data_IF_416048148995
#
_entry.id   IF_416048148995
#
_cell.length_a   1.000
_cell.length_b   1.000
_cell.length_c   1.000
_cell.angle_alpha   90.00
_cell.angle_beta   90.00
_cell.angle_gamma   90.00
#
_symmetry.space_group_name_H-M   'P 1'
#
loop_
_entity.id
_entity.type
_entity.pdbx_description
1 polymer ?
#
# COMPACT_ATOMS: atom_id res chain seq x y z
N UNK A 1 3.20 10.61 -25.46
CA UNK A 1 3.41 9.38 -25.24
C UNK A 1 3.02 9.16 -23.59
N UNK A 2 2.95 8.47 -22.58
CA UNK A 2 2.89 8.64 -21.18
C UNK A 2 4.20 7.64 -20.88
N UNK A 3 5.37 8.47 -20.16
CA UNK A 3 6.10 8.42 -19.83
C UNK A 3 6.94 6.40 -19.42
N UNK A 4 7.54 6.47 -19.61
CA UNK A 4 7.99 4.88 -18.79
C UNK A 4 7.97 4.92 -17.44
N UNK A 5 7.23 3.79 -16.91
CA UNK A 5 6.98 3.99 -15.78
C UNK A 5 8.88 3.48 -15.32
N UNK A 6 9.08 3.89 -13.56
CA UNK A 6 10.13 3.16 -13.06
C UNK A 6 9.87 1.68 -13.31
N UNK A 7 11.09 0.84 -13.49
CA UNK A 7 11.25 -0.43 -13.20
C UNK A 7 11.44 -1.24 -11.63
N UNK A 8 10.40 -0.97 -11.23
CA UNK A 8 10.42 -1.34 -9.34
C UNK A 8 10.22 -2.70 -9.24
N UNK A 9 10.62 -3.39 -10.31
CA UNK A 9 9.96 -4.87 -10.37
C UNK A 9 10.84 -5.61 -9.24
N UNK A 10 12.06 -4.69 -8.47
CA UNK A 10 12.77 -5.66 -7.45
C UNK A 10 12.36 -5.64 -6.11
N UNK A 11 11.28 -4.18 -5.87
CA UNK A 11 10.70 -3.60 -4.71
C UNK A 11 9.15 -4.12 -4.25
N UNK A 12 8.60 -4.59 -5.54
CA UNK A 12 7.31 -5.32 -5.26
C UNK A 12 6.76 -5.67 -4.19
N UNK A 13 7.13 -6.95 -4.30
CA UNK A 13 7.19 -7.58 -2.65
C UNK A 13 8.20 -7.72 -2.22
N UNK A 14 8.80 -6.33 -1.44
CA UNK A 14 9.82 -6.43 -0.87
C UNK A 14 9.24 -6.67 1.39
N UNK A 15 7.63 -6.67 1.33
CA UNK A 15 7.14 -6.95 2.17
C UNK A 15 6.98 -7.97 2.43
N UNK A 16 6.73 -9.00 1.37
CA UNK A 16 6.67 -10.48 0.99
C UNK A 16 7.82 -11.20 1.68
N UNK A 17 8.66 -10.38 1.49
CA UNK A 17 10.59 -11.27 1.30
C UNK A 17 9.97 -11.85 2.87
N UNK A 18 10.56 -13.09 3.11
CA UNK A 18 11.16 -13.92 5.00
C UNK A 18 12.17 -12.99 5.18
N UNK A 19 12.00 -13.19 6.42
CA UNK A 19 12.99 -12.21 7.34
C UNK A 19 14.34 -13.00 7.22
N UNK A 20 14.63 -13.72 6.74
CA UNK A 20 15.97 -15.00 6.83
C UNK A 20 15.94 -15.50 5.86
N UNK A 21 17.09 -15.72 5.29
CA UNK A 21 17.08 -16.95 3.92
C UNK A 21 16.82 -18.43 4.64
N UNK A 22 16.02 -18.98 3.69
CA UNK A 22 15.40 -20.38 3.76
C UNK A 22 13.97 -20.22 5.07
N UNK A 23 13.63 -19.24 4.84
CA UNK A 23 12.58 -18.91 5.87
C UNK A 23 11.21 -19.09 5.13
N UNK A 24 9.65 -19.59 5.17
CA UNK A 24 8.66 -19.17 4.23
C UNK A 24 8.67 -17.80 4.42
N UNK A 25 7.71 -17.43 3.45
CA UNK A 25 7.64 -15.95 2.74
C UNK A 25 6.70 -15.28 3.93
N UNK A 26 7.28 -14.45 3.96
CA UNK A 26 5.97 -13.40 5.47
C UNK A 26 4.70 -13.52 5.22
N UNK A 27 3.52 -14.17 5.95
CA UNK A 27 2.14 -14.41 5.67
C UNK A 27 1.60 -12.62 5.39
N UNK A 28 0.69 -12.65 4.26
CA UNK A 28 0.45 -11.48 4.41
C UNK A 28 -0.43 -10.98 5.26
N UNK A 29 0.02 -9.76 6.03
CA UNK A 29 -0.22 -9.14 6.80
C UNK A 29 -0.41 -7.65 6.52
N UNK A 30 -1.43 -6.86 7.37
CA UNK A 30 -1.68 -5.49 6.76
C UNK A 30 -0.53 -4.68 6.89
N UNK A 31 -0.48 -4.10 5.91
CA UNK A 31 0.91 -2.54 6.25
C UNK A 31 0.53 -2.08 7.52
N UNK A 32 1.54 -1.28 7.77
CA UNK A 32 1.50 -0.22 8.89
C UNK A 32 0.59 0.61 8.77
N UNK A 33 -0.21 1.31 9.42
CA UNK A 33 -1.36 1.89 9.32
C UNK A 33 -2.44 1.49 8.73
N UNK A 34 -2.32 0.37 8.39
CA UNK A 34 -3.88 -0.15 8.21
C UNK A 34 -4.98 -0.33 9.01
N UNK A 35 -4.71 -0.56 9.79
CA UNK A 35 -5.73 -0.79 11.28
C UNK A 35 -6.14 0.31 11.45
N UNK A 36 -7.47 0.70 11.61
CA UNK A 36 -8.10 1.91 11.49
C UNK A 36 -7.59 2.90 10.49
N UNK A 37 -7.18 2.36 9.23
CA UNK A 37 -7.06 3.06 8.05
C UNK A 37 -8.91 3.27 7.62
N UNK A 38 -9.79 3.89 8.71
CA UNK A 38 -10.85 4.42 8.38
C UNK A 38 -10.68 6.12 8.08
N UNK A 39 -11.23 6.00 6.17
CA UNK A 39 -10.77 7.30 5.54
C UNK A 39 -10.89 8.69 6.33
N UNK A 40 -9.87 9.28 6.72
CA UNK A 40 -9.46 9.99 7.93
C UNK A 40 -9.21 11.30 6.99
N UNK A 41 -10.48 11.41 6.12
CA UNK A 41 -10.70 12.62 5.65
C UNK A 41 -9.46 13.68 5.16
N UNK A 42 -7.99 12.79 5.10
CA UNK A 42 -6.69 13.58 4.45
C UNK A 42 -7.14 13.79 3.35
N UNK A 43 -8.08 12.93 1.99
CA UNK A 43 -8.44 13.21 1.30
C UNK A 43 -8.61 14.58 1.00
N UNK A 44 -8.75 15.30 0.07
CA UNK A 44 -9.86 16.43 -0.30
C UNK A 44 -11.47 16.08 -0.87
N UNK A 45 -11.27 14.56 -1.25
CA UNK A 45 -12.94 14.36 -1.79
C UNK A 45 -13.13 12.79 -0.33
N UNK A 46 -14.02 12.71 -0.12
CA UNK A 46 -14.67 11.56 0.64
C UNK A 46 -14.73 10.30 -0.18
N UNK A 47 -13.41 9.19 0.05
CA UNK A 47 -13.82 8.15 -0.85
C UNK A 47 -15.00 7.25 -0.94
N UNK A 48 -16.11 7.38 0.11
CA UNK A 48 -17.39 6.75 0.15
C UNK A 48 -18.28 7.47 -0.74
N UNK A 49 -18.41 8.74 -1.00
CA UNK A 49 -19.14 9.51 -1.41
C UNK A 49 -18.98 10.25 -2.47
N UNK A 50 -17.35 10.57 -2.72
CA UNK A 50 -17.04 11.24 -4.08
C UNK A 50 -17.15 12.99 -3.78
N UNK A 51 -17.94 13.17 -2.81
CA UNK A 51 -17.82 14.43 -2.00
C UNK A 51 -16.67 15.15 -1.47
N UNK A 52 -16.47 16.67 -1.49
CA UNK A 52 -15.58 17.23 -0.69
C UNK A 52 -15.51 17.16 0.85
N UNK A 53 -14.44 16.63 1.29
CA UNK A 53 -14.53 17.25 2.40
C UNK A 53 -14.59 18.55 3.04
N UNK A 54 -15.25 18.77 4.05
CA UNK A 54 -15.79 20.19 4.48
C UNK A 54 -14.17 21.26 5.14
#
# INVERSE_FOLDING_TARGET
>A
MPDPRPDDREIENENQKPDRPGQPPRPATEPDGAKGSSNSGQTETDPATGRPNP
#
